data_IF_949497085088
#
_entry.id   IF_949497085088
#
_cell.length_a   1.000
_cell.length_b   1.000
_cell.length_c   1.000
_cell.angle_alpha   90.00
_cell.angle_beta   90.00
_cell.angle_gamma   90.00
#
_symmetry.space_group_name_H-M   'P 1'
#
loop_
_entity.id
_entity.type
_entity.pdbx_description
1 polymer ?
#
# COMPACT_ATOMS: atom_id res chain seq x y z
N UNK A 1 4.78 -29.33 27.75
CA UNK A 1 5.64 -28.91 26.76
C UNK A 1 5.89 -29.41 25.41
N UNK A 2 5.59 -28.33 24.71
CA UNK A 2 6.24 -29.15 23.18
C UNK A 2 7.63 -29.40 22.85
N UNK A 3 7.67 -30.58 22.14
CA UNK A 3 9.22 -30.85 21.06
C UNK A 3 9.88 -29.90 20.74
N UNK A 4 11.29 -29.45 20.74
CA UNK A 4 11.22 -27.94 20.19
C UNK A 4 11.31 -28.35 18.81
N UNK A 5 11.09 -29.36 18.28
CA UNK A 5 11.16 -29.36 16.41
C UNK A 5 9.50 -28.96 16.12
N UNK A 6 8.62 -29.41 16.98
CA UNK A 6 7.15 -28.96 17.04
C UNK A 6 6.94 -27.71 16.74
N UNK A 7 7.52 -26.83 17.92
CA UNK A 7 7.86 -25.62 18.47
C UNK A 7 8.20 -24.67 17.23
N UNK A 8 9.33 -25.31 16.12
CA UNK A 8 10.10 -24.49 15.24
C UNK A 8 8.93 -24.79 14.10
N UNK A 9 8.30 -26.00 13.90
CA UNK A 9 7.62 -26.26 12.86
C UNK A 9 6.42 -24.84 12.43
N UNK A 10 5.72 -24.97 13.81
CA UNK A 10 4.75 -23.92 14.24
C UNK A 10 4.74 -22.57 14.54
N UNK A 11 5.83 -22.39 14.79
CA UNK A 11 6.49 -20.56 14.66
C UNK A 11 7.05 -20.45 12.87
N UNK A 12 7.22 -21.57 12.01
CA UNK A 12 7.17 -21.57 10.69
C UNK A 12 6.01 -21.08 9.80
N UNK A 13 4.77 -21.94 10.30
CA UNK A 13 3.83 -21.97 9.65
C UNK A 13 2.92 -20.38 9.91
N UNK A 14 2.88 -19.79 11.22
CA UNK A 14 2.33 -18.86 11.95
C UNK A 14 3.07 -18.11 10.75
N UNK A 15 4.61 -17.89 11.09
CA UNK A 15 5.11 -16.16 10.17
C UNK A 15 4.89 -16.28 8.77
N UNK A 16 4.33 -17.72 8.10
CA UNK A 16 4.11 -17.57 6.64
C UNK A 16 2.98 -16.83 6.61
N UNK A 17 1.95 -17.20 7.25
CA UNK A 17 0.34 -17.18 7.24
C UNK A 17 0.31 -15.20 7.18
N UNK A 18 0.80 -15.06 8.76
CA UNK A 18 1.21 -13.69 9.10
C UNK A 18 1.16 -13.07 7.88
N UNK A 19 2.53 -13.26 6.88
CA UNK A 19 2.93 -12.56 5.99
C UNK A 19 2.44 -12.81 4.56
N UNK A 20 1.81 -13.55 4.40
CA UNK A 20 0.38 -13.79 3.20
C UNK A 20 -0.82 -12.91 3.83
N UNK A 21 -1.31 -12.42 5.15
CA UNK A 21 -1.99 -11.67 5.27
C UNK A 21 -1.94 -10.15 5.53
N UNK A 22 -0.22 -9.98 5.35
CA UNK A 22 0.52 -8.81 5.49
C UNK A 22 0.18 -8.35 3.60
N UNK A 23 0.57 -9.47 3.37
CA UNK A 23 0.55 -8.81 1.68
C UNK A 23 -0.13 -8.81 1.07
N UNK A 24 -1.69 -9.33 1.26
CA UNK A 24 -3.20 -8.84 1.06
C UNK A 24 -3.46 -8.01 1.65
N UNK A 25 -3.44 -7.34 2.79
CA UNK A 25 -3.95 -5.96 3.17
C UNK A 25 -3.30 -5.03 2.56
N UNK A 26 -1.30 -5.38 2.04
CA UNK A 26 -0.80 -4.03 1.05
C UNK A 26 -1.33 -4.40 -0.46
N UNK A 27 -1.73 -5.17 -0.91
CA UNK A 27 -2.39 -5.04 -2.21
C UNK A 27 -3.99 -4.15 -1.72
N UNK A 28 -4.70 -4.60 -1.16
CA UNK A 28 -5.58 -4.51 -1.05
C UNK A 28 -5.71 -2.61 -0.85
N UNK A 29 -4.65 -2.43 0.07
CA UNK A 29 -4.43 -0.94 0.20
C UNK A 29 -3.96 -0.38 -1.11
N UNK A 30 -2.88 -0.37 -2.34
CA UNK A 30 -2.66 -0.62 -3.05
C UNK A 30 -3.54 -0.13 -4.09
N UNK A 31 -4.88 -0.87 -4.53
CA UNK A 31 -5.94 -1.22 -5.43
C UNK A 31 -6.82 0.14 -4.51
N UNK A 32 -7.53 0.72 -3.74
CA UNK A 32 -7.79 1.66 -3.50
C UNK A 32 -7.24 2.59 -3.82
N UNK A 33 -6.08 3.18 -3.50
CA UNK A 33 -5.29 4.08 -3.83
C UNK A 33 -5.57 4.34 -5.12
N UNK A 34 -5.53 3.62 -6.04
CA UNK A 34 -5.15 3.52 -7.95
C UNK A 34 -6.67 3.89 -8.10
N UNK A 35 -7.79 3.39 -7.48
CA UNK A 35 -8.96 3.34 -7.62
C UNK A 35 -9.55 4.95 -7.18
N UNK A 36 -9.47 5.45 -6.07
CA UNK A 36 -9.44 6.92 -5.67
C UNK A 36 -8.66 8.02 -6.99
N UNK A 37 -7.54 7.73 -7.24
CA UNK A 37 -6.81 8.10 -8.02
C UNK A 37 -7.95 8.38 -9.77
N UNK A 38 -8.38 7.08 -10.56
CA UNK A 38 -9.04 6.94 -10.93
C UNK A 38 -10.32 7.89 -11.07
N UNK A 39 -11.33 7.53 -9.85
CA UNK A 39 -12.17 8.59 -9.45
C UNK A 39 -12.09 9.82 -9.87
N UNK A 40 -10.73 10.39 -9.54
CA UNK A 40 -10.42 11.94 -9.52
C UNK A 40 -10.20 12.50 -10.89
N UNK A 41 -10.14 10.91 -11.67
CA UNK A 41 -9.79 11.61 -12.90
C UNK A 41 -8.17 11.56 -13.65
N UNK A 42 -7.01 11.10 -12.67
CA UNK A 42 -6.28 10.16 -12.74
C UNK A 42 -5.40 11.07 -11.69
N UNK A 43 -5.45 12.16 -10.93
CA UNK A 43 -4.64 13.06 -9.91
C UNK A 43 -5.81 12.77 -8.25
N UNK A 44 -4.74 12.95 -7.88
CA UNK A 44 -4.85 13.56 -6.33
C UNK A 44 -4.07 14.21 -5.48
N UNK A 45 -4.57 15.41 -4.27
CA UNK A 45 -3.84 15.65 -3.46
C UNK A 45 -3.14 14.35 -2.35
N UNK A 46 -1.79 14.45 -1.58
CA UNK A 46 -1.41 13.68 -0.65
C UNK A 46 -2.53 13.38 0.15
N UNK A 47 -3.38 14.72 0.75
CA UNK A 47 -4.09 15.05 2.10
C UNK A 47 -5.29 14.23 1.64
N UNK A 48 -5.76 13.93 -0.02
CA UNK A 48 -6.94 13.52 -0.37
C UNK A 48 -6.53 11.93 0.38
N UNK A 49 -5.12 11.65 -0.41
CA UNK A 49 -5.33 10.25 -0.13
C UNK A 49 -4.55 9.61 1.32
N UNK A 50 -4.56 10.42 2.54
CA UNK A 50 -4.36 10.31 3.43
C UNK A 50 -5.75 10.27 4.12
N UNK A 51 -6.39 11.23 4.11
CA UNK A 51 -8.27 10.93 4.35
C UNK A 51 -8.98 10.17 4.17
N UNK A 52 -8.37 9.45 2.81
CA UNK A 52 -9.25 8.44 2.25
C UNK A 52 -8.26 7.09 3.01
N UNK A 53 -6.87 6.77 2.97
CA UNK A 53 -6.31 6.24 4.04
C UNK A 53 -7.05 5.77 5.59
N UNK A 54 -7.20 6.69 6.39
CA UNK A 54 -7.81 7.42 7.54
C UNK A 54 -8.91 6.63 7.63
N UNK A 55 -10.17 6.31 6.85
CA UNK A 55 -11.09 5.67 6.06
C UNK A 55 -11.35 4.47 6.03
N UNK A 56 -9.78 3.77 5.31
CA UNK A 56 -9.70 2.12 5.36
C UNK A 56 -8.84 1.70 6.41
N UNK A 57 -8.60 2.36 7.57
CA UNK A 57 -7.67 1.73 8.67
C UNK A 57 -6.03 1.49 7.96
N UNK A 58 -5.55 2.58 6.71
CA UNK A 58 -3.97 2.00 6.46
C UNK A 58 -3.27 2.99 7.22
N UNK A 59 -2.50 3.07 8.12
CA UNK A 59 -1.39 3.20 8.89
C UNK A 59 -0.43 3.67 7.78
N UNK A 60 -0.08 2.76 6.78
CA UNK A 60 0.57 3.12 5.54
C UNK A 60 0.97 3.35 4.62
N UNK A 61 -0.20 4.59 4.72
CA UNK A 61 0.02 5.29 3.23
C UNK A 61 1.04 5.42 2.12
N UNK A 62 2.19 6.18 3.09
CA UNK A 62 3.39 6.31 2.33
C UNK A 62 3.99 5.09 2.06
N UNK A 63 4.09 4.23 2.29
CA UNK A 63 4.73 3.12 1.80
C UNK A 63 4.10 2.68 1.21
N UNK A 64 2.85 2.05 0.92
CA UNK A 64 2.03 1.94 -0.71
C UNK A 64 2.44 2.75 -1.50
N UNK A 65 2.37 4.16 -0.86
CA UNK A 65 2.46 5.18 -2.53
C UNK A 65 4.09 4.92 -2.63
N UNK A 66 4.88 4.85 -1.81
CA UNK A 66 5.93 4.45 -2.54
C UNK A 66 6.23 3.15 -3.38
N UNK A 67 5.62 1.89 -3.14
CA UNK A 67 5.61 0.67 -3.60
C UNK A 67 5.11 0.95 -4.79
N UNK A 68 4.10 1.60 -5.01
CA UNK A 68 3.33 2.02 -6.27
C UNK A 68 4.42 3.04 -7.05
N UNK A 69 5.43 3.84 -6.73
CA UNK A 69 5.99 4.81 -7.04
C UNK A 69 6.98 3.89 -7.86
N UNK A 70 7.67 3.22 -7.00
CA UNK A 70 8.54 2.41 -7.53
C UNK A 70 8.45 1.11 -8.62
N UNK A 71 7.44 1.01 -8.60
CA UNK A 71 6.43 0.23 -10.00
C UNK A 71 6.12 1.15 -11.22
N UNK A 72 6.28 2.23 -10.85
CA UNK A 72 5.80 3.54 -11.78
C UNK A 72 4.48 3.30 -12.43
N UNK A 73 3.59 2.84 -11.50
CA UNK A 73 2.18 2.85 -11.60
C UNK A 73 1.38 4.31 -11.06
N UNK A 74 2.09 4.94 -10.29
CA UNK A 74 2.20 6.67 -10.16
C UNK A 74 3.31 7.49 -9.96
N UNK A 75 3.44 8.71 -9.81
CA UNK A 75 4.15 9.47 -9.35
C UNK A 75 3.72 10.68 -8.52
N UNK A 76 4.98 11.47 -7.91
CA UNK A 76 4.84 12.59 -7.53
C UNK A 76 6.33 13.28 -7.23
N UNK A 77 6.49 14.37 -7.08
CA UNK A 77 8.02 14.81 -7.10
C UNK A 77 8.71 14.19 -5.56
N UNK A 78 8.08 14.52 -4.55
CA UNK A 78 9.03 14.36 -3.45
C UNK A 78 10.01 12.48 -3.68
N UNK A 79 10.69 12.37 -2.23
CA UNK A 79 11.45 11.22 -2.57
C UNK A 79 10.26 10.41 -1.11
N UNK A 80 9.86 11.02 -0.45
CA UNK A 80 9.13 10.38 0.68
C UNK A 80 8.07 11.44 1.19
N UNK A 81 6.63 11.14 1.08
CA UNK A 81 5.30 12.39 1.50
C UNK A 81 5.35 11.72 2.98
N UNK A 82 5.46 13.43 3.52
CA UNK A 82 5.56 13.18 4.96
C UNK A 82 4.65 14.45 5.48
N UNK A 83 3.07 13.51 6.36
CA UNK A 83 2.16 14.49 7.01
C UNK A 83 2.22 15.29 7.95
N UNK A 84 1.92 16.71 8.20
CA UNK A 84 1.34 17.47 6.97
C UNK A 84 2.26 18.39 5.92
N UNK A 85 3.25 17.75 6.35
CA UNK A 85 4.24 19.07 5.26
C UNK A 85 4.15 18.98 3.77
N UNK A 86 3.52 17.90 3.71
CA UNK A 86 3.53 17.60 1.85
C UNK A 86 1.89 17.23 1.26
N UNK A 87 1.08 18.06 2.58
CA UNK A 87 -0.33 17.48 2.49
C UNK A 87 -0.61 17.97 0.28
N UNK A 88 -0.30 18.96 -0.05
CA UNK A 88 -0.52 19.31 -1.33
C UNK A 88 0.34 19.01 -2.46
N UNK A 89 0.74 17.78 -2.43
CA UNK A 89 1.45 17.48 -3.06
C UNK A 89 0.51 16.59 -3.76
N UNK A 90 0.81 16.59 -5.28
CA UNK A 90 0.00 15.99 -6.05
C UNK A 90 0.30 14.79 -7.14
N UNK A 91 -0.51 13.66 -6.79
CA UNK A 91 0.03 12.21 -7.08
C UNK A 91 -1.01 12.23 -7.93
N UNK A 92 -0.23 11.49 -9.37
CA UNK A 92 -0.79 11.46 -10.05
C UNK A 92 -0.72 10.35 -10.79
N UNK A 93 -1.43 9.63 -11.23
CA UNK A 93 -1.63 7.81 -11.87
C UNK A 93 -0.87 8.07 -13.16
N UNK A 94 -0.32 6.89 -13.85
CA UNK A 94 0.86 6.74 -14.50
C UNK A 94 -0.05 5.28 -15.41
N UNK A 95 -0.40 5.03 -14.56
CA UNK A 95 -1.05 3.15 -15.51
C UNK A 95 -2.08 3.11 -14.73
N UNK A 96 -3.11 3.43 -15.31
CA UNK A 96 -4.82 3.12 -14.24
C UNK A 96 -5.27 1.91 -14.63
N UNK A 97 -4.58 0.90 -15.54
CA UNK A 97 -4.98 -0.52 -15.61
C UNK A 97 -4.15 -1.60 -15.24
N UNK A 98 -3.46 -0.87 -14.15
CA UNK A 98 -2.66 -1.53 -13.28
C UNK A 98 -2.91 -2.43 -12.28
N UNK A 99 -3.06 -3.94 -11.89
CA UNK A 99 -3.74 -4.66 -11.01
C UNK A 99 -2.82 -5.12 -10.20
N UNK A 100 -2.84 -4.55 -8.80
CA UNK A 100 -1.96 -5.12 -7.41
C UNK A 100 -2.13 -6.51 -7.10
N UNK A 101 -3.60 -7.05 -7.38
CA UNK A 101 -3.62 -8.40 -7.18
C UNK A 101 -2.86 -9.65 -8.37
N UNK A 102 -2.75 -9.31 -9.78
CA UNK A 102 -2.30 -9.97 -10.97
C UNK A 102 -0.68 -10.38 -10.96
N UNK A 103 0.36 -9.71 -9.80
CA UNK A 103 1.38 -10.38 -9.59
C UNK A 103 1.58 -11.52 -8.50
N UNK A 104 2.04 -12.76 -8.58
CA UNK A 104 2.60 -13.83 -7.54
C UNK A 104 3.77 -13.67 -7.01
#
# INVERSE_FOLDING_TARGET
WLKPAIYKQFKSVASVVMAQEAKKASRAHQKWMIELLKEKGGTATYDDVVQKGEEMDCDTVGAMLKILKSKKVLQYKQAFLMYPMHKAEEIELLLPDYDPEAED
#
